data_IF_095503086235
#
_entry.id   IF_095503086235
#
_cell.length_a   1.000
_cell.length_b   1.000
_cell.length_c   1.000
_cell.angle_alpha   90.00
_cell.angle_beta   90.00
_cell.angle_gamma   90.00
#
_symmetry.space_group_name_H-M   'P 1'
#
loop_
_entity.id
_entity.type
_entity.pdbx_description
1 polymer ?
#
# COMPACT_ATOMS: atom_id res chain seq x y z
N UNK A 1 -30.74 2.49 18.19
CA UNK A 1 -29.42 3.34 18.18
C UNK A 1 -30.56 4.32 17.02
N UNK A 2 -30.07 5.54 17.27
CA UNK A 2 -30.27 6.59 16.23
C UNK A 2 -29.96 6.71 14.81
N UNK A 3 -31.58 7.22 14.05
CA UNK A 3 -30.96 7.18 12.25
C UNK A 3 -29.60 7.99 12.14
N UNK A 4 -29.42 9.12 12.83
CA UNK A 4 -28.15 9.69 12.27
C UNK A 4 -26.89 8.65 12.93
N UNK A 5 -26.62 8.24 14.07
CA UNK A 5 -26.04 7.08 14.75
C UNK A 5 -25.30 5.89 13.45
N UNK A 6 -26.96 5.34 13.03
CA UNK A 6 -26.68 4.31 12.21
C UNK A 6 -25.95 4.72 10.83
N UNK A 7 -26.38 6.24 10.13
CA UNK A 7 -25.77 6.45 8.93
C UNK A 7 -24.28 6.80 8.97
N UNK A 8 -23.74 7.43 10.21
CA UNK A 8 -22.34 7.77 10.32
C UNK A 8 -21.92 6.48 10.11
N UNK A 9 -22.15 4.89 10.61
CA UNK A 9 -21.35 3.64 10.89
C UNK A 9 -21.65 3.26 9.63
N UNK A 10 -22.82 3.59 8.87
CA UNK A 10 -22.79 2.88 7.00
C UNK A 10 -21.81 3.41 6.31
N UNK A 11 -21.25 5.11 6.76
CA UNK A 11 -20.79 6.39 5.60
C UNK A 11 -19.55 5.68 6.03
N UNK A 12 -18.57 5.79 7.63
CA UNK A 12 -17.84 4.89 8.03
C UNK A 12 -17.53 3.25 7.54
N UNK A 13 -18.20 2.79 7.67
CA UNK A 13 -17.90 1.09 6.74
C UNK A 13 -17.61 0.76 5.35
N UNK A 14 -17.98 2.18 4.83
CA UNK A 14 -17.55 2.02 3.08
C UNK A 14 -16.64 3.01 3.08
N UNK A 15 -16.21 4.11 3.86
CA UNK A 15 -15.09 5.23 4.34
C UNK A 15 -13.81 4.13 4.49
N UNK A 16 -14.13 2.68 4.88
CA UNK A 16 -12.59 1.82 5.15
C UNK A 16 -11.85 2.03 4.20
N UNK A 17 -10.58 2.64 4.18
CA UNK A 17 -9.71 2.61 3.47
C UNK A 17 -9.70 0.68 3.22
N UNK A 18 -9.32 1.06 1.99
CA UNK A 18 -9.12 -0.38 0.98
C UNK A 18 -8.29 -1.11 2.18
N UNK A 19 -9.11 -2.62 2.44
CA UNK A 19 -8.73 -3.54 3.15
C UNK A 19 -7.22 -4.00 2.44
N UNK A 20 -6.15 -3.03 1.78
CA UNK A 20 -5.13 -3.35 1.00
C UNK A 20 -4.27 -4.46 2.03
N UNK A 21 -4.21 -6.05 1.29
CA UNK A 21 -3.28 -6.49 2.16
C UNK A 21 -1.99 -6.16 1.45
N UNK A 22 -1.46 -7.10 2.71
CA UNK A 22 0.44 -7.02 2.06
C UNK A 22 0.76 -7.03 0.50
N UNK A 23 -0.03 -8.40 -0.01
CA UNK A 23 0.40 -8.93 -0.88
C UNK A 23 -0.50 -7.84 -2.55
N UNK A 24 -1.22 -7.08 -1.81
CA UNK A 24 -2.22 -6.42 -2.93
C UNK A 24 -0.88 -5.04 -2.49
N UNK A 25 -0.52 -4.55 -1.87
CA UNK A 25 0.65 -3.38 -1.85
C UNK A 25 1.83 -3.81 -2.77
N UNK A 26 2.65 -4.98 -2.69
CA UNK A 26 3.59 -5.10 -3.69
C UNK A 26 2.90 -5.45 -4.56
N UNK A 27 2.01 -5.93 -5.21
CA UNK A 27 1.40 -6.07 -6.72
C UNK A 27 1.46 -4.40 -7.42
N UNK A 28 0.67 -3.50 -6.39
CA UNK A 28 0.65 -1.96 -6.52
C UNK A 28 2.21 -1.43 -6.70
N UNK A 29 2.90 -1.46 -6.00
CA UNK A 29 4.47 -1.06 -6.20
C UNK A 29 4.94 -1.60 -7.29
N UNK A 30 4.85 -2.85 -7.89
CA UNK A 30 5.14 -3.85 -9.03
C UNK A 30 4.36 -3.38 -10.16
N UNK A 31 3.61 -2.71 -10.33
CA UNK A 31 2.63 -2.27 -11.63
C UNK A 31 2.36 -0.83 -11.91
N UNK A 32 2.58 0.00 -10.60
CA UNK A 32 2.97 1.73 -10.67
C UNK A 32 3.86 2.04 -11.35
N UNK A 33 3.64 3.64 -11.78
CA UNK A 33 4.91 4.11 -12.59
C UNK A 33 4.88 5.14 -11.96
N UNK A 34 3.86 5.41 -10.68
CA UNK A 34 3.73 6.55 -9.63
C UNK A 34 4.94 6.72 -8.90
N UNK A 35 6.32 7.38 -8.95
CA UNK A 35 7.09 7.27 -7.80
C UNK A 35 6.87 7.73 -6.64
N UNK A 36 5.76 8.99 -6.55
CA UNK A 36 4.82 8.85 -4.98
C UNK A 36 4.36 7.62 -4.87
N UNK A 37 3.93 7.10 -5.69
CA UNK A 37 2.55 6.24 -4.76
C UNK A 37 3.72 4.93 -4.31
N UNK A 38 4.44 4.72 -5.16
CA UNK A 38 5.57 3.66 -4.84
C UNK A 38 6.09 3.52 -3.24
N UNK A 39 6.48 5.63 -3.46
CA UNK A 39 7.65 5.62 -2.16
C UNK A 39 6.15 5.36 -0.53
N UNK A 40 5.46 6.21 -1.05
CA UNK A 40 3.93 5.92 0.03
C UNK A 40 3.83 4.48 0.51
N UNK A 41 3.19 3.77 -0.71
CA UNK A 41 2.73 2.47 -0.04
C UNK A 41 4.08 1.09 0.44
N UNK A 42 5.52 1.53 -0.31
CA UNK A 42 6.95 1.31 0.43
C UNK A 42 6.94 1.31 1.99
N UNK A 43 6.52 3.03 2.67
CA UNK A 43 6.79 3.55 3.46
C UNK A 43 5.56 3.36 4.47
N UNK A 44 3.72 3.30 4.09
CA UNK A 44 2.73 2.87 5.07
C UNK A 44 3.06 0.92 5.21
N UNK A 45 3.49 0.05 4.52
CA UNK A 45 3.67 -1.46 4.56
C UNK A 45 4.63 -1.69 5.68
N UNK A 46 6.18 -1.03 5.74
CA UNK A 46 7.24 -1.31 6.13
C UNK A 46 7.65 -2.57 5.15
N UNK A 47 6.91 -2.48 3.63
CA UNK A 47 7.78 -3.54 2.97
C UNK A 47 9.49 -3.37 2.88
N UNK A 48 10.05 -4.44 3.05
CA UNK A 48 11.58 -4.97 2.77
C UNK A 48 12.16 -5.10 1.45
N UNK A 49 13.27 -4.70 1.09
CA UNK A 49 14.03 -5.32 -0.27
C UNK A 49 13.96 -6.41 -0.74
N UNK A 50 13.82 -7.21 0.32
CA UNK A 50 14.03 -9.36 0.04
C UNK A 50 12.55 -9.13 -0.48
N UNK A 51 11.80 -8.53 -0.47
CA UNK A 51 9.87 -8.96 -0.40
C UNK A 51 9.59 -8.50 -2.02
N UNK A 52 10.10 -7.04 -2.37
CA UNK A 52 10.49 -6.94 -3.62
C UNK A 52 10.94 -7.70 -4.78
N UNK A 53 12.27 -8.41 -4.32
CA UNK A 53 13.12 -8.96 -4.78
C UNK A 53 12.36 -10.34 -5.30
N UNK A 54 11.24 -11.11 -4.35
CA UNK A 54 11.19 -11.66 -4.72
C UNK A 54 10.03 -12.03 -5.12
N UNK A 55 9.13 -11.06 -5.09
CA UNK A 55 8.12 -10.23 -6.19
C UNK A 55 8.30 -10.20 -7.73
N UNK A 56 9.61 -9.79 -7.85
CA UNK A 56 10.15 -9.64 -9.24
C UNK A 56 10.98 -8.39 -9.58
N UNK A 57 11.16 -6.88 -8.89
CA UNK A 57 11.39 -6.08 -9.18
C UNK A 57 12.14 -6.49 -9.07
N UNK A 58 13.19 -5.71 -10.26
CA UNK A 58 14.18 -5.35 -10.47
C UNK A 58 15.46 -4.52 -9.64
N UNK A 59 16.47 -5.51 -9.15
CA UNK A 59 17.48 -4.84 -8.56
C UNK A 59 17.83 -3.32 -8.18
N UNK A 60 17.91 -3.00 -9.39
CA UNK A 60 18.64 -1.23 -9.82
C UNK A 60 17.48 -0.47 -9.07
N UNK A 61 15.66 -0.80 -9.41
CA UNK A 61 14.79 -0.48 -9.45
C UNK A 61 14.56 -0.15 -8.09
N UNK A 62 14.80 -1.84 -6.66
CA UNK A 62 14.91 -1.26 -5.64
C UNK A 62 15.99 -0.70 -5.03
N UNK A 63 17.11 -0.84 -5.26
CA UNK A 63 17.82 0.09 -5.18
C UNK A 63 18.02 1.88 -5.06
N UNK A 64 16.88 2.10 -6.35
CA UNK A 64 16.53 3.51 -6.26
C UNK A 64 15.71 3.93 -4.98
N UNK A 65 15.24 2.99 -4.43
CA UNK A 65 14.41 3.17 -2.78
C UNK A 65 15.51 2.44 -1.62
N UNK A 66 16.22 2.31 -2.12
CA UNK A 66 17.28 2.28 -0.62
C UNK A 66 17.24 3.02 0.72
N UNK A 67 16.79 4.52 0.91
CA UNK A 67 16.44 5.28 1.35
C UNK A 67 15.35 4.99 2.13
N UNK A 68 14.24 4.52 1.81
CA UNK A 68 12.92 4.02 1.98
C UNK A 68 12.67 2.87 3.13
N UNK A 69 13.69 1.92 2.54
CA UNK A 69 13.87 0.79 3.76
C UNK A 69 14.23 0.65 5.03
#
# INVERSE_FOLDING_TARGET
MGKSKKRILAKGAHSQISKLSRKEAIEIVLNSTSKDEIENIISLFGLKPEELLEAGMNYESVKLYEGLF
#
